data_IF_248130634235
#
_entry.id   IF_248130634235
#
_cell.length_a   1.000
_cell.length_b   1.000
_cell.length_c   1.000
_cell.angle_alpha   90.00
_cell.angle_beta   90.00
_cell.angle_gamma   90.00
#
_symmetry.space_group_name_H-M   'P 1'
#
loop_
_entity.id
_entity.type
_entity.pdbx_description
1 polymer ?
#
# COMPACT_ATOMS: atom_id res chain seq x y z
N UNK A 1 56.84 51.41 -52.14
CA UNK A 1 56.74 51.92 -50.57
C UNK A 1 55.27 52.09 -50.63
N UNK A 2 55.40 50.18 -49.37
CA UNK A 2 54.24 50.26 -48.86
C UNK A 2 53.84 50.55 -47.60
N UNK A 3 52.42 51.29 -47.33
CA UNK A 3 52.59 51.42 -46.01
C UNK A 3 51.05 50.29 -45.47
N UNK A 4 51.73 49.72 -44.82
CA UNK A 4 50.55 48.77 -44.18
C UNK A 4 49.73 49.10 -42.91
N UNK A 5 48.57 48.94 -43.20
CA UNK A 5 47.16 49.47 -42.14
C UNK A 5 47.21 48.31 -41.10
N UNK A 6 47.73 48.84 -40.22
CA UNK A 6 47.21 47.94 -38.54
C UNK A 6 45.80 47.98 -38.33
N UNK A 7 45.15 47.36 -38.27
CA UNK A 7 43.66 47.16 -38.13
C UNK A 7 43.40 46.52 -36.73
N UNK A 8 43.30 47.14 -36.02
CA UNK A 8 42.98 46.85 -34.34
C UNK A 8 41.79 46.03 -34.21
N UNK A 9 41.35 44.99 -34.36
CA UNK A 9 40.61 44.12 -33.83
C UNK A 9 40.26 44.29 -32.15
N UNK A 10 38.69 44.79 -31.97
CA UNK A 10 37.95 45.04 -30.91
C UNK A 10 37.36 43.63 -30.62
N UNK A 11 38.19 43.07 -29.46
CA UNK A 11 37.61 42.03 -28.63
C UNK A 11 36.20 42.45 -27.93
N UNK A 12 35.26 41.79 -28.44
CA UNK A 12 33.83 42.10 -27.91
C UNK A 12 33.50 41.13 -27.30
N UNK A 13 33.71 41.10 -25.35
CA UNK A 13 33.22 40.06 -24.52
C UNK A 13 31.67 39.95 -24.57
N UNK A 14 31.46 38.39 -25.05
CA UNK A 14 30.01 38.28 -25.07
C UNK A 14 29.95 37.42 -23.66
N UNK A 15 29.20 37.91 -22.54
CA UNK A 15 28.78 37.78 -21.28
C UNK A 15 27.85 36.52 -21.49
N UNK A 16 28.56 35.67 -21.24
CA UNK A 16 27.79 34.10 -20.97
C UNK A 16 26.69 34.08 -19.68
N UNK A 17 25.51 34.97 -19.78
CA UNK A 17 24.56 34.45 -19.00
C UNK A 17 24.02 33.05 -18.48
N UNK A 18 24.71 32.79 -17.70
CA UNK A 18 24.36 31.47 -16.66
C UNK A 18 23.02 31.49 -16.03
N UNK A 19 21.97 31.38 -16.98
CA UNK A 19 20.79 31.30 -16.50
C UNK A 19 20.75 29.66 -15.51
N UNK A 20 20.87 30.19 -14.52
CA UNK A 20 20.43 28.70 -13.46
C UNK A 20 18.81 28.94 -13.76
N UNK A 21 18.18 27.16 -14.32
CA UNK A 21 16.88 26.94 -14.09
C UNK A 21 17.01 26.29 -12.75
N UNK A 22 16.83 26.90 -12.11
CA UNK A 22 16.35 26.14 -10.47
C UNK A 22 14.95 25.78 -11.41
N UNK A 23 15.01 24.22 -11.21
CA UNK A 23 13.99 23.34 -11.47
C UNK A 23 13.50 22.68 -10.35
N UNK A 24 12.22 24.33 -9.53
CA UNK A 24 11.66 23.76 -8.86
C UNK A 24 10.86 22.71 -9.03
N UNK A 25 11.82 21.19 -8.41
CA UNK A 25 11.31 20.19 -8.38
C UNK A 25 9.82 20.37 -6.75
N UNK A 26 8.94 20.63 -7.65
CA UNK A 26 7.28 20.49 -7.12
C UNK A 26 7.13 19.37 -7.80
N UNK A 27 7.61 18.08 -6.57
CA UNK A 27 6.98 16.89 -6.61
C UNK A 27 5.86 17.49 -6.21
N UNK A 28 4.74 17.00 -7.23
CA UNK A 28 3.33 16.90 -6.67
C UNK A 28 3.56 16.00 -5.05
N UNK A 29 3.03 16.65 -4.43
CA UNK A 29 3.01 15.80 -2.83
C UNK A 29 1.56 16.05 -2.84
N UNK A 30 0.92 14.30 -3.08
CA UNK A 30 0.02 14.28 -2.33
C UNK A 30 -0.35 14.55 -1.30
N UNK A 31 -1.67 15.40 -1.30
CA UNK A 31 -2.10 15.51 0.06
C UNK A 31 -2.43 15.05 1.51
N UNK A 32 -1.40 15.32 2.45
CA UNK A 32 -0.89 14.23 3.22
C UNK A 32 -2.24 13.65 3.92
N UNK A 33 -2.55 12.68 4.80
CA UNK A 33 -3.48 12.04 5.16
C UNK A 33 -4.49 12.70 6.27
N UNK A 34 -5.83 12.45 6.41
CA UNK A 34 -6.52 13.18 7.41
C UNK A 34 -6.49 13.12 8.53
N UNK A 35 -6.37 14.06 9.40
CA UNK A 35 -6.11 14.12 10.82
C UNK A 35 -7.28 14.72 11.86
N UNK A 36 -7.28 14.03 12.93
CA UNK A 36 -8.29 14.97 14.09
C UNK A 36 -8.00 14.54 15.47
N UNK A 37 -8.09 14.80 16.26
CA UNK A 37 -8.32 14.53 17.69
C UNK A 37 -8.32 13.44 17.89
N UNK A 38 -8.55 12.67 17.71
CA UNK A 38 -8.86 11.19 17.93
C UNK A 38 -7.48 10.25 17.48
N UNK A 39 -6.77 10.87 16.63
CA UNK A 39 -5.50 10.55 15.94
C UNK A 39 -4.77 10.63 16.27
N UNK A 40 -4.94 12.04 17.01
CA UNK A 40 -3.59 13.16 18.05
C UNK A 40 -3.55 12.12 19.11
N UNK A 41 -4.70 12.00 19.53
CA UNK A 41 -4.45 11.38 20.94
C UNK A 41 -3.91 9.93 21.12
N UNK A 42 -4.10 9.16 20.21
CA UNK A 42 -3.50 7.56 19.68
C UNK A 42 -1.80 8.09 19.49
N UNK A 43 -1.84 8.87 18.17
CA UNK A 43 -0.27 8.86 18.40
C UNK A 43 0.50 9.61 19.77
N UNK A 44 -0.32 10.25 20.64
CA UNK A 44 0.87 11.03 21.63
C UNK A 44 1.11 9.45 22.35
N UNK A 45 -0.11 8.67 22.60
CA UNK A 45 0.13 7.27 23.70
C UNK A 45 0.93 6.34 22.84
N UNK A 46 0.89 6.33 21.49
CA UNK A 46 1.22 4.87 21.39
C UNK A 46 2.75 4.97 19.97
N UNK A 47 2.84 6.29 19.85
CA UNK A 47 4.40 6.26 19.05
C UNK A 47 5.61 5.65 19.71
N UNK A 48 5.77 6.39 21.30
CA UNK A 48 6.86 6.24 21.92
C UNK A 48 7.39 4.34 21.49
N UNK A 49 5.91 3.78 22.07
CA UNK A 49 5.92 1.93 22.20
C UNK A 49 6.70 1.60 20.51
N UNK A 50 5.56 1.96 19.93
CA UNK A 50 6.08 1.80 18.49
C UNK A 50 7.08 1.75 17.86
N UNK A 51 7.68 3.25 17.94
CA UNK A 51 9.30 3.29 17.75
C UNK A 51 10.96 2.44 18.63
N UNK A 52 10.34 2.07 19.66
CA UNK A 52 10.99 1.46 20.24
C UNK A 52 10.45 -0.33 20.09
N UNK A 53 9.38 -0.62 19.54
CA UNK A 53 9.41 -2.20 18.61
C UNK A 53 10.46 -2.31 17.63
N UNK A 54 9.56 -1.08 16.78
CA UNK A 54 10.55 -0.77 15.62
C UNK A 54 11.96 -1.17 15.67
N UNK A 55 12.81 0.10 16.33
CA UNK A 55 14.10 -0.92 16.24
C UNK A 55 14.93 -2.17 16.55
N UNK A 56 13.84 -2.51 17.66
CA UNK A 56 13.99 -4.18 17.56
C UNK A 56 13.95 -5.02 16.03
N UNK A 57 13.89 -4.41 15.08
CA UNK A 57 13.17 -4.62 13.69
C UNK A 57 14.36 -4.23 13.14
N UNK A 58 14.87 -3.26 13.00
CA UNK A 58 15.78 -2.42 12.32
C UNK A 58 14.95 -1.57 11.33
N UNK A 59 14.03 -1.43 11.79
CA UNK A 59 12.93 -0.74 10.66
C UNK A 59 12.49 0.67 11.77
N UNK A 60 11.60 1.87 10.74
CA UNK A 60 11.81 2.93 11.35
C UNK A 60 9.94 3.30 11.29
N UNK A 61 9.18 4.15 11.86
CA UNK A 61 8.38 4.60 11.80
C UNK A 61 8.66 5.97 10.48
N UNK A 62 7.64 6.10 9.38
CA UNK A 62 7.38 6.50 8.42
C UNK A 62 8.46 6.08 7.19
N UNK A 63 9.01 5.04 7.62
CA UNK A 63 9.34 3.78 6.32
C UNK A 63 7.98 3.30 5.27
N UNK A 64 8.44 3.01 4.00
CA UNK A 64 7.06 2.66 3.23
C UNK A 64 6.73 1.43 3.70
N UNK A 65 5.32 1.63 3.62
CA UNK A 65 4.40 0.31 4.46
C UNK A 65 3.94 -0.92 2.92
N UNK A 66 3.85 -1.96 3.47
CA UNK A 66 2.90 -2.45 2.71
C UNK A 66 2.43 -3.94 3.58
N UNK A 67 1.13 -4.37 3.42
CA UNK A 67 -0.29 -4.99 3.85
C UNK A 67 -0.07 -6.18 3.49
N UNK A 68 -0.20 -7.57 3.75
CA UNK A 68 -0.65 -8.63 3.63
C UNK A 68 -1.96 -9.17 4.12
N UNK A 69 -2.34 -9.87 3.93
CA UNK A 69 -3.88 -10.44 4.44
C UNK A 69 -3.95 -11.66 4.43
N UNK A 70 -4.38 -12.40 5.21
CA UNK A 70 -4.63 -14.39 4.83
C UNK A 70 -5.77 -14.74 5.67
N UNK A 71 -6.96 -14.89 4.65
CA UNK A 71 -8.36 -15.19 5.38
C UNK A 71 -7.83 -16.13 6.37
N UNK A 72 -7.62 -17.82 5.73
CA UNK A 72 -7.97 -18.87 6.48
C UNK A 72 -7.09 -19.01 7.78
N UNK A 73 -6.42 -17.92 7.81
CA UNK A 73 -5.24 -18.18 9.54
C UNK A 73 -5.29 -17.11 9.65
N UNK A 74 -7.21 -16.15 9.34
CA UNK A 74 -6.84 -14.85 10.13
C UNK A 74 -5.98 -13.89 10.21
N UNK A 75 -4.73 -13.71 9.38
CA UNK A 75 -3.68 -12.93 9.50
C UNK A 75 -3.52 -11.38 9.16
N UNK A 76 -3.26 -10.83 9.53
CA UNK A 76 -3.01 -9.08 8.73
C UNK A 76 -1.40 -9.09 8.95
N UNK A 77 -0.18 -9.19 8.17
CA UNK A 77 1.21 -8.60 8.36
C UNK A 77 1.47 -7.43 7.98
N UNK A 78 2.13 -6.74 8.68
CA UNK A 78 2.80 -5.25 8.25
C UNK A 78 4.16 -5.25 8.08
N UNK A 79 4.16 -4.80 6.58
CA UNK A 79 6.11 -4.80 6.64
C UNK A 79 6.41 -3.19 6.22
N UNK A 80 8.00 -3.35 6.61
CA UNK A 80 8.09 -1.45 6.27
C UNK A 80 9.76 -2.22 6.15
N UNK A 81 9.73 -1.02 4.62
CA UNK A 81 11.03 -1.36 3.75
C UNK A 81 12.39 -0.70 4.81
N UNK A 82 13.15 -1.41 4.43
CA UNK A 82 14.36 -0.89 5.00
C UNK A 82 15.45 -1.78 3.84
N UNK A 83 16.64 -0.28 3.62
CA UNK A 83 17.60 -0.91 2.78
C UNK A 83 17.00 -1.17 1.09
N UNK A 84 15.87 -1.05 1.03
CA UNK A 84 15.01 -1.77 -0.48
C UNK A 84 14.64 -3.16 0.02
N UNK A 85 14.83 -3.47 0.95
CA UNK A 85 13.26 -4.73 0.81
C UNK A 85 12.20 -4.42 1.96
N UNK A 86 11.70 -5.11 2.05
CA UNK A 86 10.54 -5.08 3.12
C UNK A 86 10.61 -6.77 4.16
N UNK A 87 10.78 -5.83 5.48
CA UNK A 87 10.70 -6.84 6.67
C UNK A 87 9.91 -6.72 6.86
N UNK A 88 9.03 -8.02 7.83
CA UNK A 88 8.10 -7.78 8.64
C UNK A 88 8.29 -7.17 10.15
N UNK A 89 7.66 -6.50 9.93
CA UNK A 89 7.31 -5.43 11.30
C UNK A 89 6.08 -6.73 12.41
N UNK A 90 5.08 -6.61 12.27
CA UNK A 90 4.01 -7.22 13.16
C UNK A 90 3.27 -8.06 11.94
N UNK A 91 2.58 -9.03 12.78
CA UNK A 91 1.73 -9.74 12.02
C UNK A 91 0.95 -10.08 13.40
N UNK A 92 -0.63 -9.48 12.87
CA UNK A 92 -2.02 -9.15 13.68
C UNK A 92 -2.83 -10.43 13.27
N UNK A 93 -3.79 -10.67 14.71
CA UNK A 93 -5.05 -11.47 14.37
C UNK A 93 -5.97 -10.33 13.94
N UNK A 94 -6.60 -10.79 12.96
CA UNK A 94 -7.72 -10.20 12.36
C UNK A 94 -9.24 -10.92 13.59
N UNK A 95 -9.60 -9.78 13.60
CA UNK A 95 -10.75 -10.25 14.54
C UNK A 95 -11.87 -10.84 14.31
N UNK A 96 -12.42 -10.02 12.43
CA UNK A 96 -13.36 -10.84 12.21
C UNK A 96 -13.51 -9.93 10.85
N UNK A 97 -13.59 -11.25 9.92
CA UNK A 97 -13.88 -10.68 8.48
C UNK A 97 -15.09 -11.72 8.21
N UNK A 98 -16.15 -11.30 6.99
CA UNK A 98 -16.81 -12.28 6.49
C UNK A 98 -17.22 -12.73 5.34
N UNK A 99 -17.68 -13.94 5.39
CA UNK A 99 -17.98 -15.00 3.98
C UNK A 99 -16.85 -16.05 3.91
N UNK A 100 -16.34 -16.70 3.01
CA UNK A 100 -15.92 -18.01 2.84
C UNK A 100 -14.64 -17.72 2.10
N UNK A 101 -13.82 -18.60 1.66
CA UNK A 101 -12.90 -18.04 0.76
C UNK A 101 -13.12 -18.19 -0.64
N UNK A 102 -12.60 -16.94 -1.06
CA UNK A 102 -13.40 -16.55 -2.30
C UNK A 102 -13.04 -14.88 -2.48
N UNK A 103 -13.65 -14.71 -3.88
CA UNK A 103 -13.42 -13.03 -4.20
C UNK A 103 -14.74 -12.44 -3.74
N UNK A 104 -14.86 -11.07 -3.46
CA UNK A 104 -16.09 -11.03 -3.25
C UNK A 104 -16.42 -10.09 -4.65
N UNK A 105 -17.95 -10.62 -4.96
CA UNK A 105 -18.49 -10.97 -6.08
C UNK A 105 -19.38 -9.38 -6.67
N UNK A 106 -20.36 -9.05 -5.17
CA UNK A 106 -21.84 -8.14 -5.54
C UNK A 106 -21.84 -7.31 -3.94
N UNK A 107 -22.30 -6.18 -4.38
CA UNK A 107 -22.78 -5.37 -2.97
C UNK A 107 -23.92 -6.50 -2.53
N UNK A 108 -23.95 -6.37 -0.58
CA UNK A 108 -24.65 -7.08 -0.14
C UNK A 108 -24.05 -8.66 0.03
N UNK A 109 -23.02 -9.10 -0.44
CA UNK A 109 -23.08 -10.46 -0.11
C UNK A 109 -22.18 -10.90 0.67
N UNK A 110 -21.98 -10.25 1.56
CA UNK A 110 -21.36 -10.42 3.13
C UNK A 110 -19.66 -10.68 3.04
N UNK A 111 -19.21 -10.87 1.76
CA UNK A 111 -18.07 -11.51 1.16
C UNK A 111 -16.92 -10.26 1.46
N UNK A 112 -15.80 -10.56 2.22
CA UNK A 112 -14.54 -9.99 1.84
C UNK A 112 -13.53 -10.34 0.93
N UNK A 113 -13.24 -9.09 0.48
CA UNK A 113 -12.54 -8.90 -0.51
C UNK A 113 -11.51 -9.79 -0.73
N UNK A 114 -10.70 -10.75 -1.82
CA UNK A 114 -9.85 -10.80 -2.24
C UNK A 114 -9.03 -10.00 -3.42
N UNK A 115 -7.74 -9.94 -3.55
CA UNK A 115 -6.79 -8.96 -4.66
C UNK A 115 -5.95 -8.32 -3.92
N UNK A 116 -5.40 -6.97 -5.35
CA UNK A 116 -4.35 -6.17 -4.93
C UNK A 116 -4.94 -5.18 -5.09
N UNK A 117 -4.88 -3.98 -3.57
CA UNK A 117 -5.66 -2.82 -3.41
C UNK A 117 -4.14 -1.85 -3.32
N UNK A 118 -4.77 -0.60 -3.31
CA UNK A 118 -4.05 0.31 -3.16
C UNK A 118 -4.70 1.28 -2.18
N UNK A 119 -3.64 1.94 -1.44
CA UNK A 119 -4.71 2.57 -0.51
C UNK A 119 -4.09 3.99 -0.30
N UNK A 120 -3.99 4.88 -1.54
CA UNK A 120 -3.67 6.61 -0.88
C UNK A 120 -4.36 7.53 0.22
N UNK A 121 -3.33 8.66 0.03
CA UNK A 121 -3.87 9.11 1.71
C UNK A 121 -5.75 9.63 1.72
N UNK A 122 -6.05 9.75 1.01
CA UNK A 122 -7.83 10.25 0.89
C UNK A 122 -8.45 8.94 1.10
N UNK A 123 -8.49 7.63 1.05
CA UNK A 123 -8.54 6.37 1.74
C UNK A 123 -8.27 6.16 3.27
N UNK A 124 -7.89 7.43 3.88
CA UNK A 124 -7.79 6.90 5.58
C UNK A 124 -8.70 7.59 5.61
N UNK A 125 -9.45 7.08 7.01
CA UNK A 125 -10.46 7.92 7.59
C UNK A 125 -10.30 7.97 9.17
N UNK A 126 -9.67 8.65 10.08
CA UNK A 126 -9.72 8.67 10.85
C UNK A 126 -11.44 9.11 12.51
N UNK A 127 -12.24 9.44 11.16
CA UNK A 127 -13.11 10.06 11.79
C UNK A 127 -14.28 8.73 11.67
N UNK A 128 -13.75 7.26 11.62
CA UNK A 128 -14.78 5.89 11.29
C UNK A 128 -15.49 5.78 12.20
N UNK A 129 -16.91 5.38 12.39
CA UNK A 129 -17.70 5.00 13.55
C UNK A 129 -17.04 3.44 13.46
N UNK A 130 -16.22 2.66 13.16
CA UNK A 130 -15.43 1.87 13.51
C UNK A 130 -14.01 2.17 14.11
N UNK A 131 -14.02 3.30 14.94
CA UNK A 131 -12.72 3.67 15.48
C UNK A 131 -11.86 4.21 14.55
N UNK A 132 -11.14 3.63 14.11
CA UNK A 132 -10.00 4.19 12.74
C UNK A 132 -10.76 3.21 11.47
N UNK A 133 -10.23 3.59 10.46
CA UNK A 133 -10.60 2.81 9.16
C UNK A 133 -9.56 3.60 7.96
N UNK A 134 -9.05 2.38 7.22
CA UNK A 134 -8.98 2.79 5.66
C UNK A 134 -9.36 2.00 4.54
N UNK A 135 -9.93 2.16 3.90
CA UNK A 135 -10.69 1.80 2.64
C UNK A 135 -9.93 1.39 1.40
N UNK A 136 -10.11 0.18 0.96
CA UNK A 136 -9.20 -0.40 0.44
C UNK A 136 -8.77 -0.11 -1.17
N UNK A 137 -9.96 0.65 -1.33
CA UNK A 137 -10.89 0.88 -2.79
C UNK A 137 -11.50 -0.20 -3.79
N UNK A 138 -11.89 -1.04 -2.93
CA UNK A 138 -13.00 -2.39 -3.81
C UNK A 138 -14.02 -0.96 -4.39
N UNK A 139 -14.35 -1.46 -5.25
CA UNK A 139 -14.05 -2.72 -6.88
C UNK A 139 -12.43 -2.20 -7.68
N UNK A 140 -11.20 -2.68 -7.24
CA UNK A 140 -10.42 -2.42 -8.32
C UNK A 140 -10.56 -2.53 -10.01
N UNK A 141 -9.13 -1.94 -10.62
CA UNK A 141 -9.34 -2.44 -11.72
C UNK A 141 -9.89 -4.00 -12.29
N UNK A 142 -9.29 -4.91 -11.92
CA UNK A 142 -9.73 -6.39 -11.95
C UNK A 142 -10.71 -6.71 -12.16
N UNK A 143 -11.66 -6.49 -10.41
CA UNK A 143 -12.87 -6.62 -9.83
C UNK A 143 -13.83 -6.03 -11.26
N UNK A 144 -13.63 -4.60 -11.14
CA UNK A 144 -14.72 -4.19 -12.76
C UNK A 144 -14.34 -4.99 -13.66
N UNK A 145 -13.64 -5.46 -14.39
CA UNK A 145 -13.62 -6.58 -15.55
C UNK A 145 -14.37 -7.69 -15.40
N UNK A 146 -14.14 -8.12 -14.20
CA UNK A 146 -15.26 -8.85 -13.79
C UNK A 146 -16.66 -8.94 -13.39
N UNK A 147 -17.03 -7.00 -13.64
CA UNK A 147 -18.56 -6.73 -13.36
C UNK A 147 -18.23 -7.19 -11.29
N UNK A 148 -17.96 -7.17 -10.90
CA UNK A 148 -18.23 -7.32 -9.46
C UNK A 148 -18.43 -6.34 -9.02
N UNK A 149 -19.22 -5.42 -7.91
CA UNK A 149 -19.93 -4.57 -6.92
C UNK A 149 -19.87 -4.49 -5.71
N UNK A 150 -19.85 -3.64 -5.19
CA UNK A 150 -19.99 -2.96 -4.16
C UNK A 150 -19.00 -2.12 -4.03
N UNK A 151 -18.96 -1.23 -2.51
CA UNK A 151 -17.95 0.12 -2.09
C UNK A 151 -17.67 0.05 -0.57
N UNK A 152 -16.82 0.75 0.17
CA UNK A 152 -16.92 0.79 1.44
C UNK A 152 -16.37 -0.44 2.22
N UNK A 153 -15.55 -1.00 1.53
CA UNK A 153 -14.84 -2.20 2.43
C UNK A 153 -13.57 -1.67 2.64
N UNK A 154 -13.02 -2.07 3.91
CA UNK A 154 -12.27 -1.60 4.51
C UNK A 154 -11.52 -2.41 5.84
N UNK A 155 -10.22 -2.02 6.22
CA UNK A 155 -9.81 -2.37 7.37
C UNK A 155 -9.87 -1.44 8.66
N UNK A 156 -10.64 -2.05 9.49
CA UNK A 156 -10.96 -0.67 10.69
C UNK A 156 -11.39 -1.58 11.88
N UNK A 157 -11.30 -0.75 13.37
CA UNK A 157 -12.15 -1.41 14.22
C UNK A 157 -13.34 -1.73 14.76
N UNK A 158 -13.53 -1.80 15.93
CA UNK A 158 -14.61 -2.44 16.47
C UNK A 158 -15.02 -4.10 15.66
N UNK A 159 -14.00 -4.67 15.85
CA UNK A 159 -14.24 -5.99 15.51
C UNK A 159 -15.46 -6.71 15.26
N UNK A 160 -16.52 -6.48 13.97
CA UNK A 160 -17.26 -6.55 13.64
C UNK A 160 -17.77 -6.54 11.92
N UNK A 161 -18.02 -7.22 11.29
CA UNK A 161 -17.62 -7.76 9.61
C UNK A 161 -19.23 -8.14 9.16
N UNK A 162 -19.31 -7.15 7.92
CA UNK A 162 -20.35 -7.67 6.69
C UNK A 162 -19.27 -7.62 5.81
N UNK A 163 -18.09 -7.96 5.74
CA UNK A 163 -17.60 -7.14 4.34
C UNK A 163 -16.34 -7.13 4.40
N UNK A 164 -15.97 -6.37 5.58
CA UNK A 164 -14.59 -5.82 5.41
C UNK A 164 -13.82 -6.74 6.97
N UNK A 165 -12.55 -6.17 7.07
CA UNK A 165 -11.34 -6.63 7.69
C UNK A 165 -11.39 -5.81 8.98
N UNK A 166 -11.99 -6.50 10.13
CA UNK A 166 -12.56 -5.98 11.85
C UNK A 166 -11.22 -6.16 12.53
N UNK A 167 -10.28 -5.69 12.86
CA UNK A 167 -9.66 -5.25 14.07
C UNK A 167 -10.01 -5.02 15.32
N UNK A 168 -9.37 -5.53 16.44
CA UNK A 168 -9.28 -4.56 17.87
C UNK A 168 -9.17 -3.39 17.61
N UNK A 169 -9.63 -2.35 18.26
CA UNK A 169 -9.20 -1.32 18.55
C UNK A 169 -8.04 -0.80 18.73
N UNK A 170 -7.15 -1.54 19.66
CA UNK A 170 -5.58 -1.54 19.78
C UNK A 170 -5.11 -2.03 18.80
N UNK A 171 -5.17 -2.62 17.85
CA UNK A 171 -4.76 -2.91 16.53
C UNK A 171 -4.89 -2.29 15.97
N UNK A 172 -5.91 -1.83 15.37
CA UNK A 172 -6.14 -0.62 14.17
C UNK A 172 -5.40 0.48 14.31
N UNK A 173 -5.39 0.84 16.07
CA UNK A 173 -4.84 2.28 16.15
C UNK A 173 -2.67 2.10 15.82
N UNK A 174 -2.59 1.16 16.05
CA UNK A 174 -1.00 0.36 15.92
C UNK A 174 -0.56 0.53 13.87
N UNK A 175 -1.91 -0.28 13.54
CA UNK A 175 -1.56 -0.46 12.42
C UNK A 175 -1.69 1.10 11.61
N UNK A 176 -3.14 1.73 11.92
CA UNK A 176 -3.29 3.23 11.26
C UNK A 176 -2.02 4.15 11.32
N UNK A 177 -1.50 4.24 12.29
CA UNK A 177 0.01 4.97 12.97
C UNK A 177 0.64 4.92 11.92
N UNK A 178 1.23 3.66 11.52
CA UNK A 178 1.97 2.81 10.64
C UNK A 178 1.81 3.49 9.51
N UNK A 179 0.33 3.12 8.69
CA UNK A 179 0.01 3.66 7.64
C UNK A 179 0.04 5.20 7.21
N UNK A 180 -0.14 6.19 8.34
CA UNK A 180 -0.43 7.21 8.57
C UNK A 180 1.35 8.47 8.09
N UNK A 181 1.70 7.37 9.27
CA UNK A 181 3.42 7.67 9.12
C UNK A 181 4.13 7.45 7.92
N UNK A 182 4.14 6.67 7.22
CA UNK A 182 4.25 6.09 5.81
C UNK A 182 3.96 7.20 4.90
N UNK A 183 2.89 7.43 4.50
CA UNK A 183 2.07 8.05 3.71
C UNK A 183 2.34 9.37 4.14
N UNK A 184 2.57 10.27 5.21
CA UNK A 184 3.45 11.47 5.62
C UNK A 184 4.60 11.49 5.40
N UNK A 185 5.39 10.49 5.21
CA UNK A 185 7.06 10.56 4.96
C UNK A 185 7.02 10.35 3.37
N UNK A 186 6.11 10.65 2.90
CA UNK A 186 6.11 11.02 1.01
C UNK A 186 5.38 9.12 0.66
N UNK A 187 4.79 8.40 0.96
CA UNK A 187 4.77 7.37 -0.23
C UNK A 187 2.86 7.56 -0.53
N UNK A 188 3.35 7.71 -1.47
CA UNK A 188 2.23 8.00 -2.33
C UNK A 188 0.85 7.15 -2.10
N UNK A 189 0.96 5.95 -1.98
CA UNK A 189 0.16 4.86 -1.46
C UNK A 189 0.67 3.46 -0.62
N UNK A 190 0.31 3.04 -0.32
CA UNK A 190 0.50 1.70 0.41
C UNK A 190 -0.25 0.63 -0.57
N UNK A 191 0.20 -0.77 -0.61
CA UNK A 191 -0.26 -1.86 -0.91
C UNK A 191 -1.24 -2.52 0.14
N UNK A 192 -2.06 -3.19 -0.87
CA UNK A 192 -2.61 -4.07 0.25
C UNK A 192 -2.86 -5.63 -0.39
N UNK A 193 -2.46 -6.49 -0.27
CA UNK A 193 -2.63 -7.86 -0.63
C UNK A 193 -3.26 -9.09 -0.24
N UNK A 194 -4.49 -8.84 -0.44
CA UNK A 194 -5.12 -9.92 0.00
C UNK A 194 -5.80 -11.58 -0.54
N UNK A 195 -5.15 -12.44 0.41
CA UNK A 195 -5.39 -13.95 -0.04
C UNK A 195 -6.14 -14.54 0.54
N UNK A 196 -6.94 -16.19 0.07
CA UNK A 196 -7.31 -16.85 0.88
C UNK A 196 -6.80 -17.76 1.73
N UNK A 197 -5.39 -17.85 1.56
CA UNK A 197 -4.75 -18.79 2.33
C UNK A 197 -3.12 -18.12 2.20
N UNK A 198 -1.89 -18.57 2.56
CA UNK A 198 -0.30 -18.78 2.52
C UNK A 198 -0.84 -19.47 0.67
N UNK A 199 -0.26 -18.82 -0.43
CA UNK A 199 -0.41 -19.81 -1.40
C UNK A 199 1.15 -20.26 -1.38
N UNK A 200 1.27 -21.15 -0.68
CA UNK A 200 1.86 -22.48 -0.91
C UNK A 200 1.50 -23.69 -2.16
N UNK A 201 2.34 -24.37 -2.41
CA UNK A 201 1.76 -25.33 -3.50
C UNK A 201 1.32 -26.41 -2.49
N UNK A 202 1.30 -26.28 -1.41
CA UNK A 202 0.58 -27.86 -0.67
C UNK A 202 -1.30 -26.86 -0.64
N UNK A 203 -1.11 -26.02 0.11
CA UNK A 203 -2.13 -25.23 0.02
C UNK A 203 -2.77 -25.02 -1.05
N UNK A 204 -2.64 -24.72 -2.24
CA UNK A 204 -3.50 -24.77 -3.41
C UNK A 204 -3.56 -25.83 -4.23
N UNK A 205 -2.79 -26.77 -4.11
CA UNK A 205 -3.21 -28.72 -3.89
C UNK A 205 -4.62 -29.04 -3.13
N UNK A 206 -4.39 -28.22 -2.07
CA UNK A 206 -6.05 -28.69 -1.13
C UNK A 206 -6.96 -27.87 -1.60
N UNK A 207 -6.78 -27.00 -2.49
CA UNK A 207 -8.33 -26.57 -2.92
C UNK A 207 -8.36 -26.27 -4.14
N UNK A 208 -7.85 -26.98 -4.69
CA UNK A 208 -7.43 -27.38 -6.59
C UNK A 208 -8.96 -27.95 -7.19
N UNK A 209 -9.98 -27.93 -6.04
CA UNK A 209 -11.22 -28.28 -6.50
C UNK A 209 -12.14 -27.04 -6.59
N UNK A 210 -11.84 -26.07 -5.93
CA UNK A 210 -12.86 -24.66 -5.65
C UNK A 210 -12.91 -24.05 -6.63
N UNK A 211 -13.49 -23.43 -6.87
CA UNK A 211 -14.13 -22.61 -8.32
C UNK A 211 -13.69 -21.58 -8.90
N UNK A 212 -12.62 -21.11 -7.50
CA UNK A 212 -11.58 -19.98 -7.53
C UNK A 212 -10.34 -20.27 -7.81
N UNK A 213 -10.19 -22.14 -7.85
CA UNK A 213 -8.72 -21.96 -8.66
C UNK A 213 -8.27 -21.13 -9.35
N UNK A 214 -8.36 -20.96 -10.56
CA UNK A 214 -7.75 -20.40 -11.46
C UNK A 214 -7.41 -18.76 -11.00
N UNK A 215 -8.35 -18.03 -10.10
CA UNK A 215 -7.77 -16.87 -10.02
C UNK A 215 -7.41 -17.19 -8.45
N UNK A 216 -6.85 -17.97 -7.87
CA UNK A 216 -5.78 -18.24 -6.85
C UNK A 216 -4.62 -18.57 -7.23
N UNK A 217 -4.54 -19.21 -8.31
CA UNK A 217 -3.07 -19.67 -9.15
C UNK A 217 -2.76 -18.18 -9.89
N UNK A 218 -3.33 -17.48 -9.88
CA UNK A 218 -3.32 -15.88 -10.39
C UNK A 218 -2.76 -15.09 -9.33
N UNK A 219 -3.59 -15.38 -8.46
CA UNK A 219 -3.20 -14.44 -7.27
C UNK A 219 -1.49 -15.21 -6.80
N UNK A 220 -1.11 -16.12 -6.47
CA UNK A 220 -0.06 -17.04 -6.55
C UNK A 220 1.05 -16.39 -7.07
N UNK A 221 0.78 -15.85 -8.25
CA UNK A 221 2.10 -15.08 -9.05
C UNK A 221 2.27 -13.60 -8.32
N UNK A 222 1.93 -13.25 -7.51
CA UNK A 222 1.92 -11.94 -7.05
C UNK A 222 2.48 -12.24 -5.69
N UNK A 223 2.11 -13.45 -4.91
CA UNK A 223 2.63 -13.83 -3.49
C UNK A 223 4.04 -14.41 -3.91
N UNK A 224 4.35 -15.16 -4.96
CA UNK A 224 5.72 -15.86 -5.43
C UNK A 224 6.84 -14.37 -5.33
N UNK A 225 6.42 -13.90 -6.26
CA UNK A 225 7.31 -12.26 -6.50
C UNK A 225 7.41 -11.87 -4.91
N UNK A 226 7.04 -12.04 -4.45
CA UNK A 226 7.50 -10.66 -3.15
C UNK A 226 8.12 -11.71 -1.45
N UNK A 227 8.31 -13.07 -2.17
CA UNK A 227 8.62 -14.12 -1.03
C UNK A 227 10.15 -14.28 -1.71
N UNK A 228 9.98 -14.09 -3.34
CA UNK A 228 11.35 -14.65 -3.50
C UNK A 228 12.36 -13.27 -3.53
N UNK A 229 11.09 -11.72 -3.68
CA UNK A 229 12.26 -10.41 -3.69
C UNK A 229 12.30 -9.83 -2.57
N UNK A 230 11.53 -9.96 -1.22
CA UNK A 230 10.80 -9.19 -0.42
C UNK A 230 10.23 -7.67 -0.60
N UNK A 231 10.09 -7.36 -2.16
CA UNK A 231 9.55 -6.55 -2.84
C UNK A 231 8.22 -6.45 -3.33
N UNK A 232 6.95 -5.71 -3.11
CA UNK A 232 5.60 -6.10 -3.58
C UNK A 232 6.02 -5.55 -4.94
N UNK A 233 5.05 -6.62 -5.60
CA UNK A 233 5.36 -6.61 -7.11
C UNK A 233 4.49 -5.52 -7.78
N UNK A 234 4.52 -4.90 -8.68
CA UNK A 234 3.74 -3.89 -9.63
C UNK A 234 3.02 -4.93 -10.31
N UNK A 235 1.43 -4.24 -9.75
CA UNK A 235 0.34 -4.97 -10.62
C UNK A 235 -0.42 -4.39 -11.38
N UNK A 236 -0.56 -4.88 -12.71
CA UNK A 236 -1.43 -4.44 -13.38
C UNK A 236 -2.92 -5.35 -13.89
N UNK A 237 -3.56 -4.72 -14.75
CA UNK A 237 -4.94 -5.90 -15.27
C UNK A 237 -4.39 -5.62 -16.64
N UNK A 238 -4.61 -6.95 -17.15
CA UNK A 238 -4.22 -7.45 -18.87
C UNK A 238 -5.15 -8.16 -18.63
N UNK A 239 -6.25 -8.55 -20.46
CA UNK A 239 -6.55 -9.86 -20.62
C UNK A 239 -7.47 -10.42 -19.50
N UNK A 240 -7.70 -9.83 -18.58
CA UNK A 240 -8.81 -10.27 -17.63
C UNK A 240 -8.14 -10.76 -16.46
N UNK A 241 -6.90 -10.79 -16.42
CA UNK A 241 -5.77 -11.52 -14.96
C UNK A 241 -5.30 -10.23 -15.24
N UNK A 242 -4.89 -10.79 -13.60
CA UNK A 242 -3.74 -9.67 -12.48
C UNK A 242 -2.09 -10.16 -13.82
N UNK A 243 -1.06 -8.80 -13.67
CA UNK A 243 -0.31 -9.35 -14.31
C UNK A 243 0.85 -8.26 -13.46
N UNK A 244 2.30 -9.04 -13.92
CA UNK A 244 3.22 -7.92 -12.57
C UNK A 244 4.39 -8.01 -12.65
N UNK A 245 4.80 -6.64 -12.32
CA UNK A 245 6.05 -6.44 -13.03
C UNK A 245 7.03 -6.57 -11.89
N UNK A 246 8.31 -6.27 -12.24
CA UNK A 246 9.24 -5.44 -11.53
C UNK A 246 8.77 -4.47 -10.46
N UNK A 247 9.17 -4.13 -9.40
CA UNK A 247 9.04 -2.55 -8.81
C UNK A 247 10.36 -1.57 -9.20
#
# INVERSE_FOLDING_TARGET
MAMEKIQIYSRQWAGLALILLLLNNDRLMANPPPSNARLQEVAHRLTPALKKAMLEREVQLGQPLFIRIFKASHELEVWLESEGEFTLFQNYTICDFSGELGPKLKEGDLQSPEGFYFVPPEQMNPASQYHLSFNLGFPNLYDRTRGRTGSALMVHGNCVSIGCYAMTDPIIEEIYLVADAALRGGQPFFRVHIFPFRMTDHNLHQHRHSPWSSFWENLKQGYDLFEATRRPPNVEVGEGLYQFGPD
#
